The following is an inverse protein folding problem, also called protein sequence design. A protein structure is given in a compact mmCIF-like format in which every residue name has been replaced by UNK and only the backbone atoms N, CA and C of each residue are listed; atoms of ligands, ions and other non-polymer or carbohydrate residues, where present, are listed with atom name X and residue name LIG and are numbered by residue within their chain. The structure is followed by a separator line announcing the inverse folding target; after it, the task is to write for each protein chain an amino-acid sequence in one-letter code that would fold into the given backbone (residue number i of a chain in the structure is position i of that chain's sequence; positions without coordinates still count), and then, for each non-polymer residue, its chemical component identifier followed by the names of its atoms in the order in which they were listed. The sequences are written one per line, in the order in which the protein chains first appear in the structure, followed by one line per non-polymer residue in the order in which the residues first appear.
data_IF_886856725493
#
_entry.id   IF_886856725493
#
_cell.length_a   1.000
_cell.length_b   1.000
_cell.length_c   1.000
_cell.angle_alpha   90.00
_cell.angle_beta   90.00
_cell.angle_gamma   90.00
#
_symmetry.space_group_name_H-M   'P 1'
#
loop_
_entity.id
_entity.type
_entity.pdbx_description
1 polymer ?
#
# COMPACT_ATOMS: atom_id res chain seq x y z
N UNK A 1 44.88 11.14 13.81
CA UNK A 1 44.48 10.64 13.50
C UNK A 1 43.45 9.85 14.09
N UNK A 2 43.13 8.60 15.12
CA UNK A 2 42.85 7.32 15.37
C UNK A 2 42.38 7.76 17.04
N UNK A 3 43.17 9.09 17.64
CA UNK A 3 43.21 9.25 19.23
C UNK A 3 42.60 10.12 19.42
N UNK A 4 41.22 10.87 18.28
CA UNK A 4 40.51 11.61 18.32
C UNK A 4 39.09 11.24 18.52
N UNK A 5 38.51 11.88 20.10
CA UNK A 5 37.13 11.16 20.52
C UNK A 5 36.43 11.78 19.39
N UNK A 6 35.84 12.72 18.55
CA UNK A 6 35.34 13.24 17.53
C UNK A 6 34.88 12.47 16.20
N UNK A 7 36.19 12.14 16.15
CA UNK A 7 36.38 10.21 15.03
C UNK A 7 35.76 9.27 15.57
N UNK A 8 35.98 8.87 16.54
CA UNK A 8 35.78 7.26 17.53
C UNK A 8 34.03 7.39 17.92
N UNK A 9 33.70 8.80 18.09
CA UNK A 9 32.68 9.21 18.28
C UNK A 9 31.69 8.63 16.35
N UNK A 10 32.05 9.48 15.71
CA UNK A 10 31.55 9.12 13.92
C UNK A 10 31.69 8.20 13.54
N UNK A 11 32.35 7.35 14.27
CA UNK A 11 32.81 5.94 13.91
C UNK A 11 31.93 4.79 14.27
N UNK A 12 31.46 5.23 15.88
CA UNK A 12 30.21 4.06 16.77
C UNK A 12 29.25 4.68 16.17
N UNK A 13 28.83 5.98 15.83
CA UNK A 13 27.66 6.20 15.41
C UNK A 13 27.14 5.62 13.94
N UNK A 14 27.98 5.12 13.26
CA UNK A 14 28.23 4.97 11.78
C UNK A 14 27.87 3.41 11.73
N UNK A 15 28.48 3.05 12.64
CA UNK A 15 28.73 1.66 12.88
C UNK A 15 27.04 1.12 13.36
N UNK A 16 26.63 1.97 14.48
CA UNK A 16 25.21 1.48 14.85
C UNK A 16 24.12 1.64 14.31
N UNK A 17 24.50 2.65 13.31
CA UNK A 17 23.58 2.72 12.08
C UNK A 17 23.62 1.91 11.42
N UNK A 18 24.36 1.39 10.75
CA UNK A 18 24.62 0.37 9.64
C UNK A 18 24.30 -1.22 10.77
N UNK A 19 24.30 -1.33 11.79
CA UNK A 19 23.93 -2.49 12.43
C UNK A 19 22.57 -2.22 12.63
N UNK A 20 22.00 -1.48 12.96
CA UNK A 20 20.65 -1.28 12.97
C UNK A 20 19.55 -1.08 11.67
N UNK A 21 20.47 -0.67 10.46
CA UNK A 21 19.45 -0.65 9.39
C UNK A 21 19.37 -2.22 8.55
N UNK A 22 21.26 -2.96 8.90
CA UNK A 22 21.28 -4.24 8.49
C UNK A 22 20.49 -5.33 9.34
N UNK A 23 20.39 -5.28 10.80
CA UNK A 23 19.27 -5.97 11.30
C UNK A 23 17.81 -5.32 10.88
N UNK A 24 17.99 -4.63 11.00
CA UNK A 24 16.25 -4.08 10.12
C UNK A 24 15.98 -4.69 8.93
N UNK A 25 17.03 -4.97 7.98
CA UNK A 25 17.16 -5.49 6.41
C UNK A 25 16.82 -7.04 6.52
N UNK A 26 17.70 -7.31 7.48
CA UNK A 26 17.40 -8.41 7.80
C UNK A 26 16.31 -9.43 8.15
N UNK A 27 15.64 -8.99 8.77
CA UNK A 27 14.35 -9.17 9.63
C UNK A 27 13.57 -8.86 8.36
N UNK A 28 13.32 -8.03 7.84
CA UNK A 28 12.53 -7.64 6.79
C UNK A 28 12.30 -8.68 6.06
N UNK A 29 13.38 -8.96 5.58
CA UNK A 29 13.96 -10.15 4.24
C UNK A 29 13.22 -11.63 4.55
N UNK A 30 13.95 -11.93 6.11
CA UNK A 30 13.46 -12.83 6.20
C UNK A 30 11.79 -13.20 6.40
N UNK A 31 11.53 -12.46 6.83
CA UNK A 31 10.07 -11.97 6.96
C UNK A 31 9.27 -12.32 6.00
N UNK A 32 9.61 -11.41 5.18
CA UNK A 32 8.88 -11.66 3.39
C UNK A 32 8.99 -12.58 3.06
N UNK A 33 10.43 -13.35 3.13
CA UNK A 33 11.04 -14.86 2.81
C UNK A 33 10.08 -15.56 3.09
N UNK A 34 9.73 -15.87 4.49
CA UNK A 34 8.45 -16.67 4.80
C UNK A 34 7.60 -16.66 5.04
N UNK A 35 7.06 -15.32 4.64
CA UNK A 35 5.74 -15.43 4.11
C UNK A 35 5.56 -15.91 2.80
N UNK A 36 6.15 -15.40 1.68
CA UNK A 36 6.49 -16.24 0.34
C UNK A 36 6.26 -17.58 0.58
N UNK A 37 6.97 -18.16 0.68
CA UNK A 37 7.02 -19.72 1.36
C UNK A 37 5.53 -20.04 1.54
N UNK A 38 5.37 -19.08 2.31
CA UNK A 38 3.37 -20.12 2.90
C UNK A 38 2.47 -19.44 2.40
N UNK A 39 3.11 -18.88 0.50
CA UNK A 39 1.60 -18.60 -0.17
C UNK A 39 0.89 -17.25 0.51
N UNK A 40 1.43 -16.60 1.68
CA UNK A 40 0.47 -15.58 1.90
C UNK A 40 1.33 -14.25 1.25
N UNK A 41 0.48 -14.01 0.58
CA UNK A 41 1.12 -12.40 -0.60
C UNK A 41 0.66 -10.91 0.07
N UNK A 42 1.37 -10.04 0.98
CA UNK A 42 1.46 -9.07 1.28
C UNK A 42 1.86 -8.01 0.47
N UNK A 43 1.19 -7.24 1.01
CA UNK A 43 1.68 -5.55 0.13
C UNK A 43 0.04 -5.56 -0.64
N UNK A 44 0.44 -4.53 -2.21
CA UNK A 44 -0.18 -4.12 -2.83
C UNK A 44 -0.50 -5.01 -3.74
N UNK A 45 0.21 -6.33 -4.21
CA UNK A 45 0.19 -6.69 -5.56
C UNK A 45 -1.67 -7.77 -5.63
N UNK A 46 -2.42 -7.43 -4.95
CA UNK A 46 -3.28 -7.67 -5.32
C UNK A 46 -4.04 -6.81 -6.03
N UNK A 47 -3.93 -5.07 -6.32
CA UNK A 47 -4.33 -4.64 -7.02
C UNK A 47 -4.11 -5.21 -8.14
N UNK A 48 -3.05 -5.48 -8.82
CA UNK A 48 -3.04 -5.80 -10.12
C UNK A 48 -3.43 -7.33 -10.38
N UNK A 49 -4.31 -8.24 -9.29
CA UNK A 49 -4.90 -9.03 -9.78
C UNK A 49 -6.39 -9.03 -10.55
N UNK A 50 -6.45 -9.73 -11.01
CA UNK A 50 -8.32 -9.81 -11.41
C UNK A 50 -8.94 -10.26 -10.34
N UNK A 51 -10.56 -9.32 -10.52
CA UNK A 51 -10.75 -8.99 -9.51
C UNK A 51 -11.88 -10.13 -9.21
N UNK A 52 -12.55 -10.94 -10.27
CA UNK A 52 -13.11 -11.66 -10.65
C UNK A 52 -14.76 -11.91 -9.89
N UNK A 53 -15.47 -10.55 -9.93
CA UNK A 53 -16.72 -10.56 -9.66
C UNK A 53 -17.46 -9.03 -10.35
N UNK A 54 -18.49 -9.09 -10.23
CA UNK A 54 -19.40 -8.43 -10.83
C UNK A 54 -19.61 -7.00 -10.11
N UNK A 55 -19.63 -5.89 -10.64
CA UNK A 55 -19.93 -4.75 -9.54
C UNK A 55 -21.08 -4.19 -10.38
N UNK A 56 -22.09 -4.62 -9.66
CA UNK A 56 -23.52 -4.33 -10.01
C UNK A 56 -24.30 -2.56 -11.14
N UNK A 57 -23.79 -1.67 -10.20
CA UNK A 57 -23.69 -0.14 -10.87
C UNK A 57 -21.99 0.08 -10.87
N UNK A 58 -22.04 0.36 -12.32
CA UNK A 58 -20.42 0.85 -12.51
C UNK A 58 -21.05 1.92 -13.81
N UNK A 59 -20.76 3.51 -13.28
CA UNK A 59 -21.17 4.31 -14.73
C UNK A 59 -19.87 3.89 -15.04
N UNK A 60 -18.68 3.77 -15.18
CA UNK A 60 -17.48 3.30 -16.16
C UNK A 60 -17.52 2.13 -16.35
N UNK A 61 -17.37 1.88 -17.33
CA UNK A 61 -17.21 0.64 -18.49
C UNK A 61 -16.15 -0.47 -17.37
N UNK A 62 -16.88 -1.66 -16.84
CA UNK A 62 -16.25 -2.53 -15.68
C UNK A 62 -16.08 -4.06 -16.45
N UNK A 63 -15.18 -4.86 -16.24
CA UNK A 63 -15.58 -6.39 -16.41
C UNK A 63 -15.20 -7.31 -15.17
N UNK A 64 -15.74 -8.31 -14.83
CA UNK A 64 -14.85 -8.94 -13.54
C UNK A 64 -13.68 -9.44 -14.11
N UNK A 65 -12.82 -9.37 -15.30
CA UNK A 65 -11.42 -9.50 -15.78
C UNK A 65 -10.33 -8.48 -15.63
N UNK A 66 -11.19 -7.51 -14.89
CA UNK A 66 -10.50 -6.31 -15.20
C UNK A 66 -9.53 -6.64 -13.62
N UNK A 67 -8.39 -5.63 -13.03
CA UNK A 67 -7.94 -5.63 -12.04
C UNK A 67 -9.08 -5.21 -10.59
N UNK A 68 -8.15 -5.58 -9.64
CA UNK A 68 -8.79 -5.30 -8.01
C UNK A 68 -8.66 -3.36 -7.85
N UNK A 69 -7.54 -3.04 -8.43
CA UNK A 69 -7.05 -1.42 -9.04
C UNK A 69 -8.34 -0.53 -9.09
N UNK A 70 -8.59 -1.27 -10.40
CA UNK A 70 -10.07 -0.87 -11.19
C UNK A 70 -10.85 -1.07 -10.88
N UNK A 71 -11.57 -1.91 -9.72
CA UNK A 71 -12.66 -2.11 -9.30
C UNK A 71 -12.78 -1.24 -7.88
N UNK A 72 -11.69 -0.96 -7.60
CA UNK A 72 -11.65 0.10 -6.60
C UNK A 72 -12.16 1.45 -7.05
N UNK A 73 -11.03 1.83 -7.83
CA UNK A 73 -11.13 3.06 -8.82
C UNK A 73 -12.83 3.05 -9.16
N UNK A 74 -13.62 2.24 -9.68
CA UNK A 74 -14.83 2.81 -10.42
C UNK A 74 -15.83 2.18 -8.69
N UNK A 75 -15.37 1.97 -8.05
CA UNK A 75 -16.13 1.61 -6.41
C UNK A 75 -16.63 3.04 -6.14
N UNK A 76 -14.79 3.62 -6.22
CA UNK A 76 -14.82 5.11 -5.38
C UNK A 76 -15.57 6.12 -6.52
N UNK A 77 -15.77 6.14 -7.73
CA UNK A 77 -16.16 6.71 -8.72
C UNK A 77 -17.76 6.72 -8.82
N UNK A 78 -18.20 5.54 -8.48
CA UNK A 78 -19.77 5.86 -7.85
C UNK A 78 -20.50 6.28 -6.13
N UNK A 79 -19.32 5.78 -5.76
CA UNK A 79 -19.47 6.66 -4.18
C UNK A 79 -19.55 8.10 -4.55
N UNK A 80 -18.46 8.98 -5.08
CA UNK A 80 -18.45 10.03 -5.69
C UNK A 80 -19.81 10.84 -5.82
N UNK A 81 -20.32 9.76 -7.25
CA UNK A 81 -21.75 10.46 -8.02
C UNK A 81 -22.85 10.10 -6.73
N UNK A 82 -22.83 9.39 -6.31
CA UNK A 82 -24.08 9.25 -5.53
C UNK A 82 -23.77 10.40 -4.47
N UNK A 83 -23.03 10.47 -3.94
CA UNK A 83 -22.52 11.61 -2.95
C UNK A 83 -22.68 12.82 -3.42
N UNK A 84 -22.89 13.00 -4.59
CA UNK A 84 -22.56 14.54 -5.07
C UNK A 84 -24.65 14.75 -5.75
N UNK A 85 -24.90 13.88 -6.08
CA UNK A 85 -26.39 14.14 -6.24
C UNK A 85 -27.25 14.10 -4.64
N UNK A 86 -26.79 13.38 -3.57
CA UNK A 86 -27.10 13.32 -2.54
C UNK A 86 -27.06 14.90 -1.91
N UNK A 87 -25.81 15.86 -1.70
CA UNK A 87 -25.56 16.94 -1.63
C UNK A 87 -26.54 17.57 -2.21
N UNK A 88 -26.75 17.44 -3.65
CA UNK A 88 -27.44 18.55 -4.38
C UNK A 88 -29.13 18.52 -4.36
N UNK A 89 -29.76 16.86 -3.72
CA UNK A 89 -30.89 16.75 -2.85
C UNK A 89 -30.85 17.44 -1.53
N UNK A 90 -30.56 17.35 -0.89
CA UNK A 90 -30.46 17.82 0.30
C UNK A 90 -30.12 19.55 0.37
N UNK A 91 -29.21 20.28 -0.34
CA UNK A 91 -29.49 21.79 -0.44
C UNK A 91 -31.11 22.04 -1.46
N UNK A 92 -31.61 21.45 -2.03
CA UNK A 92 -32.67 21.75 -2.35
C UNK A 92 -33.87 21.60 -1.24
N UNK A 93 -34.02 20.43 -0.85
CA UNK A 93 -34.74 19.80 0.24
C UNK A 93 -34.67 20.34 1.61
N UNK A 94 -33.53 20.92 1.91
CA UNK A 94 -33.04 21.23 3.40
C UNK A 94 -33.24 22.75 3.65
#
# INVERSE_FOLDING_TARGET
MFANERFRAVLYQVLLLAAVVGVGWFLVANTLHNLSTRQIQVGFGFLSREAGFEIAESHVAYDPSNTYGRALWVGLLNTLWVSALGIVAATILG
#
